data_IF_346565104031
#
_entry.id   IF_346565104031
#
_cell.length_a   1.000
_cell.length_b   1.000
_cell.length_c   1.000
_cell.angle_alpha   90.00
_cell.angle_beta   90.00
_cell.angle_gamma   90.00
#
_symmetry.space_group_name_H-M   'P 1'
#
loop_
_entity.id
_entity.type
_entity.pdbx_description
1 polymer ?
#
# COMPACT_ATOMS: atom_id res chain seq x y z
N UNK A 1 -0.87 -6.75 -5.16
CA UNK A 1 -1.37 -6.87 -3.42
C UNK A 1 -2.57 -7.10 -3.12
N UNK A 2 -2.51 -7.79 -2.04
CA UNK A 2 -3.83 -8.01 -1.23
C UNK A 2 -4.19 -7.03 0.06
N UNK A 3 -5.28 -6.95 -0.09
CA UNK A 3 -6.17 -5.67 1.78
C UNK A 3 -4.79 -5.83 2.72
N UNK A 4 -4.38 -7.24 3.33
CA UNK A 4 -3.65 -7.17 4.66
C UNK A 4 -2.42 -7.05 4.40
N UNK A 5 -1.46 -6.67 2.57
CA UNK A 5 -0.31 -5.79 2.32
C UNK A 5 -0.75 -5.42 2.21
N UNK A 6 -1.32 -4.15 2.04
CA UNK A 6 -1.55 -2.85 1.85
C UNK A 6 -1.79 -2.22 3.62
N UNK A 7 -2.51 -2.69 4.65
CA UNK A 7 -2.31 -2.59 6.02
C UNK A 7 -1.28 -2.62 6.07
N UNK A 8 -0.67 -4.00 6.24
CA UNK A 8 1.28 -4.14 6.58
C UNK A 8 2.12 -3.28 6.17
N UNK A 9 2.13 -2.89 4.82
CA UNK A 9 3.00 -1.72 4.50
C UNK A 9 2.65 -0.86 5.28
N UNK A 10 1.67 0.32 4.80
CA UNK A 10 1.98 1.60 5.72
C UNK A 10 1.92 1.63 7.74
N UNK A 11 1.76 0.56 8.00
CA UNK A 11 2.39 0.24 9.28
C UNK A 11 3.56 0.42 9.35
N UNK A 12 3.96 -0.68 8.76
CA UNK A 12 5.95 -0.48 8.37
C UNK A 12 6.10 0.91 8.37
N UNK A 13 5.79 1.86 7.34
CA UNK A 13 5.73 3.19 7.11
C UNK A 13 5.20 3.99 8.44
N UNK A 14 4.36 3.66 9.40
CA UNK A 14 4.12 4.38 10.41
C UNK A 14 2.90 5.44 9.31
N UNK A 15 2.53 4.88 8.36
CA UNK A 15 1.45 6.07 7.18
C UNK A 15 -0.13 5.66 7.55
N UNK A 16 -0.71 6.86 7.87
CA UNK A 16 -2.48 6.53 8.00
C UNK A 16 -2.66 6.48 6.38
N UNK A 17 -3.84 5.96 6.67
CA UNK A 17 -4.90 6.06 5.37
C UNK A 17 -4.64 7.47 4.18
N UNK A 18 -4.57 8.44 4.97
CA UNK A 18 -4.30 9.98 4.63
C UNK A 18 -2.93 10.27 3.90
N UNK A 19 -1.56 9.73 4.26
CA UNK A 19 -0.15 9.46 4.01
C UNK A 19 -0.71 8.56 2.80
N UNK A 20 -1.20 7.77 2.92
CA UNK A 20 -0.90 6.92 1.21
C UNK A 20 -2.04 7.26 0.59
N UNK A 21 -2.80 8.21 0.57
CA UNK A 21 -4.10 8.72 -0.58
C UNK A 21 -3.01 9.85 -0.92
N UNK A 22 -1.85 10.50 -0.28
CA UNK A 22 -1.67 11.40 -1.04
C UNK A 22 -0.52 10.91 -1.69
N UNK A 23 0.24 10.02 -1.33
CA UNK A 23 1.47 9.16 -2.09
C UNK A 23 0.97 8.63 -3.14
N UNK A 24 -0.16 7.94 -3.21
CA UNK A 24 -0.60 7.17 -4.84
C UNK A 24 -1.28 7.92 -5.10
N UNK A 25 -2.02 9.07 -4.83
CA UNK A 25 -2.99 9.74 -5.49
C UNK A 25 -4.70 8.65 -5.53
N UNK A 26 -4.68 7.79 -4.83
CA UNK A 26 -5.97 7.41 -4.57
C UNK A 26 -6.53 7.64 -3.45
N UNK A 27 -8.41 7.98 -3.52
CA UNK A 27 -9.26 8.29 -2.17
C UNK A 27 -8.95 7.97 -1.21
N UNK A 28 -8.57 8.63 -0.08
CA UNK A 28 -8.45 8.13 1.28
C UNK A 28 -9.66 6.72 1.61
N UNK A 29 -11.22 7.23 0.95
CA UNK A 29 -12.33 6.58 1.19
C UNK A 29 -12.38 4.77 -0.04
N UNK A 30 -10.79 5.09 -0.88
CA UNK A 30 -10.93 3.72 -1.88
C UNK A 30 -10.03 3.08 -0.80
N UNK A 31 -8.83 3.49 -0.10
CA UNK A 31 -8.09 2.75 0.88
C UNK A 31 -8.71 2.12 1.78
N UNK A 32 -9.48 2.86 2.40
CA UNK A 32 -9.93 2.26 3.56
C UNK A 32 -11.32 1.15 3.28
N UNK A 33 -11.69 1.17 2.44
CA UNK A 33 -12.74 0.47 1.85
C UNK A 33 -12.08 -1.15 1.52
N UNK A 34 -10.61 -0.98 0.66
CA UNK A 34 -10.04 -1.75 0.44
C UNK A 34 -9.30 -2.48 1.07
N UNK A 35 -8.76 -1.74 2.61
CA UNK A 35 -8.35 -2.43 3.54
C UNK A 35 -9.29 -3.13 4.68
N UNK A 36 -10.08 -2.85 4.67
CA UNK A 36 -11.76 -3.24 5.06
C UNK A 36 -11.96 -4.42 4.97
N UNK A 37 -11.53 -4.84 2.94
CA UNK A 37 -11.91 -6.07 2.31
C UNK A 37 -14.15 -5.55 1.83
N UNK A 38 -14.37 -4.36 1.85
CA UNK A 38 -15.60 -4.15 1.44
C UNK A 38 -15.49 -4.03 -0.20
N UNK A 39 -14.26 -3.18 -0.74
CA UNK A 39 -14.42 -3.53 -2.27
C UNK A 39 -12.92 -3.90 -2.79
N UNK A 40 -12.45 -4.10 -3.96
CA UNK A 40 -11.74 -4.03 -4.76
C UNK A 40 -11.18 -2.88 -5.99
N UNK A 41 -10.39 -2.26 -5.15
CA UNK A 41 -10.14 -0.75 -5.88
C UNK A 41 -9.87 -1.53 -7.64
N UNK A 42 -10.15 -0.86 -8.55
CA UNK A 42 -9.46 -1.12 -9.82
C UNK A 42 -8.15 -1.02 -9.93
N UNK A 43 -7.82 -1.93 -11.05
CA UNK A 43 -6.12 -2.15 -11.66
C UNK A 43 -5.37 -0.95 -11.30
N UNK A 44 -5.53 -0.04 -12.23
CA UNK A 44 -4.71 1.04 -11.96
C UNK A 44 -4.90 1.52 -10.69
N UNK A 45 -5.68 1.54 -9.63
CA UNK A 45 -5.42 2.58 -8.62
C UNK A 45 -4.95 1.06 -7.62
N UNK A 46 -4.86 -0.03 -7.94
CA UNK A 46 -4.07 -1.03 -7.14
C UNK A 46 -2.69 -0.98 -7.39
N UNK A 47 -2.20 -0.91 -8.51
CA UNK A 47 -1.24 -0.43 -9.07
C UNK A 47 -0.56 0.88 -8.54
N UNK A 48 -1.24 1.67 -8.60
CA UNK A 48 -0.58 3.42 -7.57
C UNK A 48 -0.61 3.00 -6.27
N UNK A 49 -1.27 2.12 -5.37
CA UNK A 49 -0.82 2.07 -4.13
C UNK A 49 0.04 1.26 -4.36
N UNK A 50 0.62 0.11 -4.91
CA UNK A 50 1.52 -0.76 -5.13
C UNK A 50 3.23 0.10 -5.18
N UNK A 51 2.56 1.06 -5.99
CA UNK A 51 4.18 1.73 -6.98
C UNK A 51 4.44 2.65 -5.59
N UNK A 52 3.50 3.29 -4.77
CA UNK A 52 3.99 4.57 -3.77
C UNK A 52 4.58 3.72 -2.63
N UNK A 53 4.51 2.37 -2.08
CA UNK A 53 4.92 1.84 -1.32
C UNK A 53 6.01 1.47 -1.82
N UNK A 54 6.30 0.86 -2.96
CA UNK A 54 7.70 0.71 -3.58
C UNK A 54 9.01 1.51 -3.52
N UNK A 55 8.33 3.34 -4.18
CA UNK A 55 9.20 4.67 -4.11
C UNK A 55 9.16 4.81 -2.46
N UNK A 56 8.67 4.12 -1.42
CA UNK A 56 8.67 4.20 0.09
C UNK A 56 10.02 3.69 0.76
N UNK A 57 10.34 2.63 -0.16
CA UNK A 57 11.41 1.22 -0.14
C UNK A 57 10.75 0.35 0.84
N UNK A 58 9.51 -0.16 0.13
CA UNK A 58 9.34 -1.49 0.62
C UNK A 58 9.14 -2.29 -0.75
N UNK A 59 9.39 -3.82 -0.78
CA UNK A 59 8.81 -4.38 -1.28
C UNK A 59 7.69 -5.76 -0.66
N UNK A 60 6.72 -5.69 -1.45
CA UNK A 60 5.27 -6.35 -1.53
C UNK A 60 5.89 -7.81 -2.48
N UNK A 61 5.73 -9.09 -1.75
CA UNK A 61 6.24 -10.10 -1.73
C UNK A 61 4.93 -11.05 -2.39
N UNK A 62 4.69 -12.39 -2.97
CA UNK A 62 4.22 -12.64 -3.58
C UNK A 62 3.14 -13.62 -2.55
N UNK A 63 4.18 -14.43 -1.33
CA UNK A 63 3.60 -15.02 -0.25
C UNK A 63 2.72 -14.27 0.12
N UNK A 64 2.51 -12.74 -0.14
CA UNK A 64 1.23 -11.75 1.18
C UNK A 64 1.75 -11.38 1.80
N UNK A 65 3.64 -11.09 1.81
CA UNK A 65 4.30 -10.58 2.88
C UNK A 65 4.89 -8.91 2.39
N UNK A 66 5.30 -8.37 3.44
CA UNK A 66 5.64 -7.35 3.20
C UNK A 66 7.07 -7.03 3.48
N UNK A 67 8.09 -6.67 2.99
CA UNK A 67 9.86 -6.49 3.53
C UNK A 67 10.14 -5.17 3.17
N UNK A 68 11.05 -4.97 3.92
CA UNK A 68 11.65 -3.33 3.65
C UNK A 68 12.81 -3.37 2.73
N UNK A 69 12.99 -2.09 1.83
CA UNK A 69 14.29 -2.89 0.96
C UNK A 69 15.45 -2.27 1.72
N UNK A 70 16.20 -2.78 2.12
CA UNK A 70 17.41 -2.11 2.41
C UNK A 70 17.62 -0.89 1.74
N UNK A 71 17.97 0.35 1.92
CA UNK A 71 18.69 1.16 1.43
C UNK A 71 20.22 0.91 1.57
N UNK A 72 20.70 0.51 0.32
CA UNK A 72 22.27 0.44 0.29
C UNK A 72 22.73 1.57 0.37
N UNK A 73 23.77 2.01 1.72
CA UNK A 73 24.33 3.05 2.06
C UNK A 73 24.97 3.35 1.34
#
# INVERSE_FOLDING_TARGET
MTARQCAAARMLLDWTQTDLAEASGASKRAISDFEAGKSSPRRVTLDAIEAAFIVAGLRLLESGGVDVEPKEG
#
